data_IF_294986662465
#
_entry.id   IF_294986662465
#
_cell.length_a   1.000
_cell.length_b   1.000
_cell.length_c   1.000
_cell.angle_alpha   90.00
_cell.angle_beta   90.00
_cell.angle_gamma   90.00
#
_symmetry.space_group_name_H-M   'P 1'
#
loop_
_entity.id
_entity.type
_entity.pdbx_description
1 polymer ?
#
# COMPACT_ATOMS: atom_id res chain seq x y z
N UNK A 1 -6.78 -10.63 22.96
CA UNK A 1 -6.29 -10.45 21.42
C UNK A 1 -5.11 -11.72 21.72
N UNK A 2 -4.92 -12.12 20.44
CA UNK A 2 -4.03 -13.38 20.47
C UNK A 2 -2.28 -12.88 20.47
N UNK A 3 -1.96 -12.88 21.37
CA UNK A 3 -0.35 -12.36 21.23
C UNK A 3 0.85 -12.86 20.56
N UNK A 4 0.58 -14.06 19.66
CA UNK A 4 1.03 -14.09 18.49
C UNK A 4 1.01 -12.88 17.18
N UNK A 5 -0.19 -12.39 17.13
CA UNK A 5 -0.35 -11.44 16.56
C UNK A 5 0.41 -10.46 16.52
N UNK A 6 0.59 -9.72 17.63
CA UNK A 6 1.41 -8.60 17.73
C UNK A 6 2.56 -8.59 16.95
N UNK A 7 3.33 -9.97 16.94
CA UNK A 7 4.51 -10.20 16.55
C UNK A 7 4.80 -10.03 14.97
N UNK A 8 3.06 -10.43 14.46
CA UNK A 8 3.59 -10.77 12.97
C UNK A 8 3.51 -10.03 12.58
N UNK A 9 4.33 -10.03 10.69
CA UNK A 9 4.61 -9.61 9.50
C UNK A 9 3.45 -8.98 9.66
N UNK A 10 2.72 -7.89 8.76
CA UNK A 10 1.99 -6.91 8.40
C UNK A 10 2.36 -6.23 6.85
N UNK A 11 1.22 -6.12 6.00
CA UNK A 11 1.44 -5.39 4.95
C UNK A 11 0.14 -4.39 4.63
N UNK A 12 0.38 -3.38 4.38
CA UNK A 12 -0.77 -2.29 4.64
C UNK A 12 -0.91 -1.95 3.02
N UNK A 13 -1.97 -2.02 2.43
CA UNK A 13 -2.46 -1.60 1.31
C UNK A 13 -2.87 -0.04 1.10
N UNK A 14 -2.78 0.55 0.33
CA UNK A 14 -3.75 1.93 0.31
C UNK A 14 -3.93 1.74 -1.12
N UNK A 15 -5.46 1.97 -1.52
CA UNK A 15 -6.02 1.81 -2.86
C UNK A 15 -6.80 2.93 -2.90
N UNK A 16 -6.57 3.85 -4.08
CA UNK A 16 -7.01 4.75 -3.96
C UNK A 16 -7.43 5.38 -5.44
N UNK A 17 -8.34 5.97 -5.47
CA UNK A 17 -9.47 6.89 -7.10
C UNK A 17 -9.32 8.14 -6.47
N UNK A 18 -8.31 8.86 -6.86
CA UNK A 18 -8.07 10.57 -6.82
C UNK A 18 -8.44 11.33 -8.25
N UNK A 19 -9.29 12.33 -8.12
CA UNK A 19 -9.68 13.33 -9.63
C UNK A 19 -8.51 13.49 -9.83
N UNK A 20 -8.28 13.45 -11.21
CA UNK A 20 -6.96 14.22 -12.17
C UNK A 20 -7.22 15.26 -13.30
N UNK A 21 -8.77 16.00 -13.07
CA UNK A 21 -9.02 16.92 -14.02
C UNK A 21 -8.45 17.79 -14.01
N UNK A 22 -8.06 18.63 -12.53
CA UNK A 22 -8.52 19.87 -12.67
C UNK A 22 -6.70 20.18 -12.55
N UNK A 23 -5.84 21.35 -12.29
CA UNK A 23 -4.22 21.48 -11.69
C UNK A 23 -4.37 21.28 -10.33
N UNK A 24 -5.54 21.32 -9.38
CA UNK A 24 -5.88 21.59 -8.09
C UNK A 24 -5.99 19.88 -7.67
N UNK A 25 -6.31 18.82 -8.58
CA UNK A 25 -6.42 18.21 -8.15
C UNK A 25 -5.30 16.84 -8.68
N UNK A 26 -4.54 17.50 -9.53
CA UNK A 26 -3.17 16.77 -10.12
C UNK A 26 -2.01 16.92 -9.09
N UNK A 27 -2.40 18.23 -8.34
CA UNK A 27 -1.14 18.85 -7.25
C UNK A 27 -1.87 17.89 -5.81
N UNK A 28 -3.33 17.41 -5.25
CA UNK A 28 -3.43 16.77 -4.52
C UNK A 28 -2.87 15.20 -4.30
N UNK A 29 -3.04 14.84 -5.88
CA UNK A 29 -2.44 13.47 -6.27
C UNK A 29 -1.24 13.05 -5.79
N UNK A 30 -0.18 14.26 -6.66
CA UNK A 30 1.02 14.02 -6.48
C UNK A 30 1.53 14.16 -5.03
N UNK A 31 1.10 15.18 -4.22
CA UNK A 31 1.20 14.98 -2.81
C UNK A 31 0.60 14.09 -1.61
N UNK A 32 -0.19 13.22 -2.17
CA UNK A 32 -0.25 11.85 -1.73
C UNK A 32 0.40 10.89 -1.87
N UNK A 33 0.54 10.85 -2.72
CA UNK A 33 1.73 9.86 -3.41
C UNK A 33 3.44 9.95 -2.84
N UNK A 34 3.56 11.12 -2.90
CA UNK A 34 4.72 11.66 -1.97
C UNK A 34 4.73 11.13 -0.70
N UNK A 35 3.58 11.81 -0.12
CA UNK A 35 3.30 11.69 1.48
C UNK A 35 3.68 9.91 1.44
N UNK A 36 2.64 9.35 0.76
CA UNK A 36 2.74 7.70 1.08
C UNK A 36 4.33 7.10 0.78
N UNK A 37 5.02 7.93 0.01
CA UNK A 37 6.29 7.28 -0.30
C UNK A 37 7.23 8.09 0.69
N UNK A 38 7.16 9.10 1.55
CA UNK A 38 7.80 9.55 2.34
C UNK A 38 7.67 8.27 4.13
N UNK A 39 6.51 7.97 3.97
CA UNK A 39 5.86 7.36 5.48
C UNK A 39 6.32 5.68 4.88
N UNK A 40 7.19 5.84 3.77
CA UNK A 40 7.89 4.10 3.49
C UNK A 40 7.51 2.84 2.29
N UNK A 41 5.85 3.82 2.13
CA UNK A 41 5.11 3.06 1.04
C UNK A 41 5.55 3.41 -0.47
N UNK A 42 5.65 1.80 -1.52
CA UNK A 42 6.25 1.50 -2.66
C UNK A 42 4.84 1.04 -3.27
N UNK A 43 4.88 1.91 -4.23
CA UNK A 43 3.63 1.59 -6.06
C UNK A 43 3.96 0.17 -5.94
N UNK A 44 2.65 -0.38 -5.95
CA UNK A 44 3.05 -1.92 -6.21
C UNK A 44 1.99 -2.23 -7.39
N UNK A 45 1.06 -1.33 -7.76
CA UNK A 45 0.08 -1.13 -8.98
C UNK A 45 -0.14 0.08 -9.05
N UNK A 46 -0.81 0.80 -10.07
CA UNK A 46 -0.86 2.01 -10.52
C UNK A 46 -2.33 2.12 -9.42
N UNK A 47 -2.05 3.23 -8.28
CA UNK A 47 -2.71 3.70 -7.35
C UNK A 47 -3.38 2.86 -6.28
N UNK A 48 -2.19 1.89 -6.02
CA UNK A 48 -2.30 0.63 -4.88
C UNK A 48 -0.68 0.82 -4.32
N UNK A 49 -0.43 1.44 -3.06
CA UNK A 49 0.54 1.67 -3.15
C UNK A 49 0.79 0.32 -1.12
N UNK A 50 1.80 -0.14 -1.28
CA UNK A 50 1.82 -1.07 -0.36
C UNK A 50 3.22 -0.76 0.89
N UNK A 51 3.38 -1.34 1.94
CA UNK A 51 4.01 -0.98 3.44
C UNK A 51 4.53 -2.21 3.95
N UNK A 52 5.69 -2.70 4.17
CA UNK A 52 5.71 -3.66 4.73
C UNK A 52 6.10 -3.60 6.04
N UNK A 53 5.35 -3.73 7.45
CA UNK A 53 5.72 -3.59 8.55
C UNK A 53 6.21 -5.08 9.68
N UNK A 54 6.99 -5.01 10.27
CA UNK A 54 7.45 -5.63 11.11
C UNK A 54 6.36 -6.47 12.31
N UNK A 55 5.57 -5.61 12.80
CA UNK A 55 4.24 -6.00 13.70
C UNK A 55 2.91 -4.95 13.27
N UNK A 56 1.94 -6.08 13.87
CA UNK A 56 0.79 -5.47 13.95
C UNK A 56 0.63 -3.97 14.16
N UNK A 57 1.85 -3.50 15.59
CA UNK A 57 1.75 -2.34 15.76
C UNK A 57 2.12 -1.11 15.37
N UNK A 58 3.41 -1.83 14.20
CA UNK A 58 3.64 -0.27 13.66
C UNK A 58 2.78 -0.49 12.07
N UNK A 59 1.85 -1.51 11.97
CA UNK A 59 1.31 -1.52 10.86
C UNK A 59 0.06 -0.40 11.71
N UNK A 60 -0.38 -0.23 12.60
CA UNK A 60 -1.48 0.47 12.97
C UNK A 60 -0.75 2.37 13.14
N UNK A 61 0.50 2.06 13.68
CA UNK A 61 0.81 3.46 13.33
C UNK A 61 1.38 4.04 12.02
N UNK A 62 1.55 3.52 11.32
CA UNK A 62 1.43 4.01 9.47
C UNK A 62 0.15 3.95 9.16
N UNK A 63 -0.47 3.19 9.06
CA UNK A 63 -2.01 3.51 9.25
C UNK A 63 -2.85 5.05 9.43
N UNK A 64 -2.89 5.14 11.00
CA UNK A 64 -2.56 6.46 11.06
C UNK A 64 -2.34 7.69 10.63
N UNK A 65 -1.21 7.16 10.21
CA UNK A 65 0.07 8.47 9.66
C UNK A 65 -0.79 8.68 8.07
N UNK A 66 -1.46 7.79 7.33
CA UNK A 66 -1.98 7.93 6.12
C UNK A 66 -3.49 8.67 6.51
N UNK A 67 -4.16 8.21 7.29
CA UNK A 67 -5.01 9.07 7.93
C UNK A 67 -4.99 10.29 7.69
N UNK A 68 -3.88 11.01 8.62
CA UNK A 68 -3.30 12.07 8.85
C UNK A 68 -3.14 13.21 7.62
N UNK A 69 -3.04 12.05 6.28
CA UNK A 69 -2.86 13.16 5.09
C UNK A 69 -3.62 12.95 4.04
N UNK A 70 -5.10 12.29 4.33
CA UNK A 70 -5.73 11.59 3.38
C UNK A 70 -6.36 13.22 2.42
N UNK A 71 -6.66 13.11 1.00
CA UNK A 71 -7.12 14.08 0.82
C UNK A 71 -8.11 14.39 0.26
N UNK A 72 -8.63 16.05 0.23
CA UNK A 72 -10.02 16.16 0.22
C UNK A 72 -11.24 15.68 -0.17
N UNK A 73 -10.82 15.28 -1.59
CA UNK A 73 -11.18 14.48 -2.30
C UNK A 73 -11.04 13.23 -2.97
N UNK A 74 -11.65 12.14 -3.53
CA UNK A 74 -11.62 10.67 -3.99
C UNK A 74 -12.23 9.62 -3.03
N UNK A 75 -11.90 8.58 -3.54
CA UNK A 75 -11.63 7.74 -2.37
C UNK A 75 -10.60 7.24 -2.09
N UNK A 76 -10.01 6.93 -0.70
CA UNK A 76 -9.05 6.24 -0.40
C UNK A 76 -9.24 4.78 0.72
N UNK A 77 -8.98 3.76 0.04
CA UNK A 77 -9.45 2.12 0.81
C UNK A 77 -7.57 2.28 1.57
N UNK A 78 -7.52 1.64 2.69
CA UNK A 78 -6.55 0.92 3.42
C UNK A 78 -7.21 -0.40 4.05
N UNK A 79 -6.12 -1.12 3.50
CA UNK A 79 -6.35 -3.23 4.21
C UNK A 79 -4.79 -3.28 4.67
N UNK A 80 -5.21 -4.26 5.86
CA UNK A 80 -4.16 -4.48 6.24
C UNK A 80 -4.00 -6.30 6.36
N UNK A 81 -3.04 -7.14 5.42
CA UNK A 81 -3.44 -7.85 5.41
C UNK A 81 -1.76 -8.61 5.56
N UNK A 82 -1.78 -9.83 6.01
CA UNK A 82 -0.37 -10.49 6.95
C UNK A 82 0.32 -10.87 5.30
N UNK A 83 1.45 -11.17 5.92
CA UNK A 83 2.64 -11.58 5.44
C UNK A 83 2.29 -12.89 4.29
N UNK A 84 1.77 -13.61 4.70
CA UNK A 84 1.33 -14.98 4.01
C UNK A 84 -0.53 -14.44 3.04
N UNK A 85 -0.71 -13.62 3.16
CA UNK A 85 -1.94 -13.69 2.21
C UNK A 85 -1.35 -12.68 1.40
N UNK A 86 0.02 -11.85 1.60
CA UNK A 86 0.25 -11.31 0.30
C UNK A 86 1.02 -11.49 -0.66
N UNK A 87 1.62 -12.66 0.20
CA UNK A 87 2.34 -13.48 -0.76
C UNK A 87 1.63 -14.37 -2.02
N UNK A 88 0.17 -14.67 -1.12
CA UNK A 88 -0.75 -15.20 -2.50
C UNK A 88 -1.54 -14.63 -3.37
N UNK A 89 -1.21 -13.39 -3.50
CA UNK A 89 -1.45 -12.82 -4.46
C UNK A 89 -0.81 -13.17 -5.77
N UNK A 90 -1.45 -13.34 -6.19
CA UNK A 90 -1.27 -14.17 -8.54
C UNK A 90 -0.96 -12.48 -9.09
N UNK A 91 -0.23 -12.61 -9.29
CA UNK A 91 -0.11 -11.12 -10.42
C UNK A 91 0.60 -11.57 -11.63
N UNK A 92 -0.37 -10.84 -12.96
CA UNK A 92 -0.18 -11.56 -14.52
C UNK A 92 0.03 -10.04 -15.10
N UNK A 93 1.05 -10.08 -16.44
CA UNK A 93 0.98 -9.65 -17.31
C UNK A 93 0.27 -10.05 -18.63
N UNK A 94 -0.77 -9.37 -18.86
CA UNK A 94 -2.18 -9.73 -19.55
C UNK A 94 -2.52 -11.03 -19.25
N UNK A 95 -2.43 -11.97 -20.24
CA UNK A 95 -2.93 -13.40 -19.52
C UNK A 95 -1.56 -14.11 -19.22
N UNK A 96 -0.60 -13.66 -18.88
CA UNK A 96 0.56 -14.29 -18.52
C UNK A 96 0.77 -14.16 -17.27
N UNK A 97 1.23 -15.22 -16.33
CA UNK A 97 1.48 -15.16 -14.88
C UNK A 97 2.64 -14.12 -14.78
N UNK A 98 2.88 -13.62 -13.37
CA UNK A 98 4.44 -12.63 -13.70
C UNK A 98 5.34 -14.06 -12.96
N UNK A 99 5.83 -14.62 -13.68
CA UNK A 99 7.14 -15.64 -13.25
C UNK A 99 7.06 -16.11 -11.93
N UNK A 100 7.54 -16.36 -11.56
CA UNK A 100 8.22 -17.09 -9.78
C UNK A 100 8.58 -16.40 -8.91
N UNK A 101 8.84 -14.82 -9.17
CA UNK A 101 8.54 -14.29 -8.17
C UNK A 101 7.65 -13.74 -7.14
N UNK A 102 7.76 -13.93 -6.05
CA UNK A 102 6.62 -13.45 -5.09
C UNK A 102 6.75 -11.59 -4.97
N UNK A 103 5.26 -11.41 -4.78
CA UNK A 103 4.79 -10.12 -4.47
C UNK A 103 6.23 -9.23 -3.58
N UNK A 104 6.57 -9.46 -3.07
CA UNK A 104 7.43 -8.99 -1.81
C UNK A 104 9.00 -9.18 -2.78
N UNK A 105 9.11 -10.08 -3.56
CA UNK A 105 10.76 -9.93 -4.07
C UNK A 105 10.33 -8.78 -5.50
N UNK A 106 9.45 -8.78 -5.87
CA UNK A 106 9.19 -7.14 -6.70
C UNK A 106 9.00 -6.38 -6.12
N UNK A 107 9.06 -6.40 -5.49
CA UNK A 107 8.59 -4.45 -5.03
C UNK A 107 10.13 -4.38 -4.33
N UNK A 108 11.09 -5.49 -4.03
CA UNK A 108 12.36 -4.66 -3.75
C UNK A 108 13.36 -5.11 -5.79
N UNK A 109 12.31 -5.40 -6.76
CA UNK A 109 12.90 -4.05 -7.49
C UNK A 109 12.52 -2.93 -8.06
N UNK A 110 11.94 -2.15 -7.37
CA UNK A 110 11.21 -1.22 -7.57
C UNK A 110 12.40 -0.08 -6.73
#
# INVERSE_FOLDING_TARGET
MDRFSEYRVMWILVLFDLPTETKKDKKAYAEFRKNLQRDGFTMFQFSIYVRHCATSENAAVHIKRVKSFLPEFGQVGIMCITDKQFAQIELFYGKKPQGVKTPGQQLELF
#
